data_IF_600013767598
#
_entry.id   IF_600013767598
#
_cell.length_a   1.000
_cell.length_b   1.000
_cell.length_c   1.000
_cell.angle_alpha   90.00
_cell.angle_beta   90.00
_cell.angle_gamma   90.00
#
_symmetry.space_group_name_H-M   'P 1'
#
loop_
_entity.id
_entity.type
_entity.pdbx_description
1 polymer ?
#
# COMPACT_ATOMS: atom_id res chain seq x y z
N UNK A 1 -7.24 -3.91 -1.96
CA UNK A 1 -6.43 -2.81 -3.35
C UNK A 1 -4.92 -2.42 -1.98
N UNK A 2 -4.10 -2.19 -3.37
CA UNK A 2 -2.57 -2.10 -2.60
C UNK A 2 -2.08 -0.76 -2.83
N UNK A 3 -1.58 0.03 -1.65
CA UNK A 3 -1.28 1.41 -1.89
C UNK A 3 0.23 1.08 -1.58
N UNK A 4 1.27 2.33 -1.94
CA UNK A 4 2.59 2.19 -2.13
C UNK A 4 2.96 3.36 -1.06
N UNK A 5 3.34 3.77 -0.05
CA UNK A 5 3.90 4.58 1.21
C UNK A 5 2.42 5.16 1.53
N UNK A 6 1.46 4.45 1.75
CA UNK A 6 0.95 5.29 2.42
C UNK A 6 0.52 5.28 4.38
N UNK A 7 0.39 6.35 4.63
CA UNK A 7 0.57 6.73 5.87
C UNK A 7 -1.10 6.78 6.40
N UNK A 8 -1.77 7.01 7.59
CA UNK A 8 -2.94 6.46 7.51
C UNK A 8 -4.40 7.07 6.75
N UNK A 9 -3.92 8.67 6.33
CA UNK A 9 -5.16 9.46 5.84
C UNK A 9 -5.29 8.70 4.41
N UNK A 10 -4.47 8.01 3.78
CA UNK A 10 -4.71 7.60 2.56
C UNK A 10 -5.32 6.47 2.81
N UNK A 11 -4.96 5.24 3.54
CA UNK A 11 -5.38 4.10 3.98
C UNK A 11 -6.76 4.21 4.69
N UNK A 12 -7.12 5.41 5.35
CA UNK A 12 -8.45 5.72 5.81
C UNK A 12 -9.49 6.06 4.76
N UNK A 13 -9.06 7.03 3.90
CA UNK A 13 -9.66 7.08 2.44
C UNK A 13 -10.49 6.49 1.78
N UNK A 14 -9.02 5.19 1.48
CA UNK A 14 -9.56 4.09 0.52
C UNK A 14 -10.59 3.10 0.98
N UNK A 15 -10.76 3.05 2.42
CA UNK A 15 -11.51 2.12 3.35
C UNK A 15 -12.74 2.68 2.93
N UNK A 16 -13.03 4.24 3.69
CA UNK A 16 -14.22 4.87 2.99
C UNK A 16 -15.02 4.61 1.60
N UNK A 17 -13.85 4.69 0.61
CA UNK A 17 -14.33 4.59 -0.70
C UNK A 17 -14.79 3.14 -1.01
N UNK A 18 -13.76 2.14 -0.41
CA UNK A 18 -14.06 0.81 -1.00
C UNK A 18 -14.05 0.09 0.46
N UNK A 19 -15.08 -0.22 1.31
CA UNK A 19 -15.13 -0.57 2.85
C UNK A 19 -15.15 -2.01 2.64
N UNK A 20 -15.34 -3.03 1.93
CA UNK A 20 -15.67 -4.18 1.49
C UNK A 20 -13.92 -4.81 1.28
N UNK A 21 -13.31 -4.20 0.77
CA UNK A 21 -11.83 -4.42 0.28
C UNK A 21 -10.56 -4.44 1.49
N UNK A 22 -9.94 -5.07 0.90
CA UNK A 22 -8.61 -5.30 2.49
C UNK A 22 -7.60 -4.20 1.82
N UNK A 23 -7.28 -3.32 2.68
CA UNK A 23 -6.22 -2.47 2.64
C UNK A 23 -4.86 -3.23 2.66
N UNK A 24 -3.79 -3.14 1.95
CA UNK A 24 -2.49 -3.60 1.74
C UNK A 24 -1.60 -2.36 1.79
N UNK A 25 -0.62 -1.90 2.16
CA UNK A 25 0.27 -0.78 2.11
C UNK A 25 1.52 -1.67 1.68
N UNK A 26 2.65 -1.44 0.64
CA UNK A 26 3.52 -1.23 0.57
C UNK A 26 4.42 -0.51 0.61
N UNK A 27 5.77 -0.89 1.57
CA UNK A 27 6.34 0.03 2.44
C UNK A 27 7.91 -0.06 1.76
N UNK A 28 8.70 1.17 1.31
CA UNK A 28 9.55 1.82 0.88
C UNK A 28 10.50 1.33 2.25
N UNK A 29 12.00 0.50 1.23
CA UNK A 29 13.00 0.47 2.55
C UNK A 29 13.31 1.78 3.97
N UNK A 30 13.27 3.10 2.89
CA UNK A 30 13.50 4.29 3.07
C UNK A 30 12.35 4.32 4.41
N UNK A 31 10.97 4.22 4.05
CA UNK A 31 10.15 4.86 5.53
C UNK A 31 10.11 4.37 6.61
N UNK A 32 9.69 5.77 7.42
CA UNK A 32 9.99 5.86 8.56
C UNK A 32 8.56 4.81 9.31
N UNK A 33 9.09 3.79 10.42
CA UNK A 33 8.81 3.11 11.08
C UNK A 33 7.39 3.79 11.11
N UNK A 34 7.14 4.98 12.01
CA UNK A 34 5.75 5.24 12.35
C UNK A 34 4.49 5.43 11.33
N UNK A 35 5.03 5.36 9.66
CA UNK A 35 4.11 5.18 9.04
C UNK A 35 3.47 4.10 8.53
N UNK A 36 4.20 2.91 8.89
CA UNK A 36 3.68 1.72 9.37
C UNK A 36 2.87 1.43 10.47
N UNK A 37 2.69 2.25 11.22
CA UNK A 37 2.00 2.46 12.46
C UNK A 37 0.95 3.36 12.03
N UNK A 38 1.08 4.21 11.59
CA UNK A 38 -0.10 4.87 10.75
C UNK A 38 -1.34 4.21 10.03
N UNK A 39 -0.38 3.34 8.93
CA UNK A 39 -1.57 2.55 7.98
C UNK A 39 -2.30 1.54 8.89
N UNK A 40 -1.69 0.81 10.04
CA UNK A 40 -2.27 -0.45 10.51
C UNK A 40 -3.49 0.29 11.85
N UNK A 41 -3.24 1.78 12.08
CA UNK A 41 -4.27 2.43 12.94
C UNK A 41 -4.87 2.55 12.19
N UNK A 42 -4.81 2.63 10.75
CA UNK A 42 -6.08 3.51 9.97
C UNK A 42 -6.56 2.08 9.50
N UNK A 43 -6.26 0.72 9.99
CA UNK A 43 -6.75 -0.42 9.09
C UNK A 43 -6.71 -1.12 8.09
N UNK A 44 -5.11 -0.95 7.85
CA UNK A 44 -4.45 -1.61 6.77
C UNK A 44 -4.84 -3.02 7.11
N UNK A 45 -5.12 -4.07 6.43
CA UNK A 45 -5.04 -5.21 7.14
C UNK A 45 -3.79 -6.00 6.52
N UNK A 46 -2.69 -5.24 6.07
CA UNK A 46 -1.25 -5.36 6.36
C UNK A 46 -0.48 -5.09 5.51
N UNK A 47 1.07 -4.42 6.24
CA UNK A 47 1.84 -3.60 5.82
C UNK A 47 3.41 -4.62 5.07
N UNK A 48 3.95 -4.64 4.08
CA UNK A 48 4.75 -5.69 3.45
C UNK A 48 5.99 -4.22 3.10
N UNK A 49 7.01 -4.67 3.95
CA UNK A 49 8.18 -4.07 3.15
C UNK A 49 9.05 -4.73 2.18
N UNK A 50 9.98 -3.62 1.77
CA UNK A 50 11.00 -4.16 0.65
C UNK A 50 11.84 -4.86 1.91
N UNK A 51 12.39 -6.29 0.68
CA UNK A 51 12.66 -6.21 -0.48
C UNK A 51 10.93 -6.86 -1.33
N UNK A 52 10.73 -7.59 0.11
CA UNK A 52 9.14 -7.95 -0.51
C UNK A 52 8.11 -7.30 -1.13
N UNK A 53 8.10 -6.15 -0.96
CA UNK A 53 7.06 -5.33 -2.12
C UNK A 53 7.35 -5.13 -2.76
N UNK A 54 8.51 -4.68 -3.65
CA UNK A 54 9.05 -5.15 -4.93
C UNK A 54 8.49 -6.41 -5.64
N UNK A 55 8.87 -7.59 -4.90
CA UNK A 55 8.66 -8.59 -5.67
C UNK A 55 6.54 -8.76 -5.73
N UNK A 56 5.91 -8.42 -4.66
CA UNK A 56 4.47 -8.12 -4.70
C UNK A 56 4.23 -7.14 -5.56
N UNK A 57 5.06 -6.20 -6.01
CA UNK A 57 4.48 -5.23 -6.98
C UNK A 57 4.72 -6.09 -8.12
N UNK A 58 5.80 -6.82 -8.69
CA UNK A 58 6.33 -7.35 -9.98
C UNK A 58 5.26 -8.43 -10.27
N UNK A 59 4.55 -9.31 -9.47
CA UNK A 59 4.05 -10.45 -9.69
C UNK A 59 2.72 -10.10 -9.73
N UNK A 60 2.00 -8.65 -9.11
CA UNK A 60 0.97 -7.99 -9.42
C UNK A 60 0.57 -6.96 -10.82
N UNK A 61 2.02 -6.43 -11.53
CA UNK A 61 1.91 -5.78 -12.26
C UNK A 61 1.85 -6.79 -13.33
N UNK A 62 2.29 -8.42 -13.22
CA UNK A 62 2.31 -9.16 -14.59
C UNK A 62 1.15 -9.75 -13.99
N UNK A 63 -0.01 -9.94 -13.42
CA UNK A 63 -1.01 -10.67 -13.22
C UNK A 63 -2.40 -9.55 -13.93
N UNK A 64 -2.02 -8.37 -13.79
CA UNK A 64 -3.09 -7.34 -13.98
C UNK A 64 -2.43 -6.59 -15.20
N UNK A 65 -1.27 -6.51 -15.64
CA UNK A 65 -0.58 -6.01 -16.89
C UNK A 65 -0.44 -4.79 -17.50
N UNK A 66 -0.92 -3.65 -17.20
CA UNK A 66 -1.11 -2.53 -17.67
C UNK A 66 -2.26 -1.56 -16.95
N UNK A 67 -2.68 -1.73 -15.61
CA UNK A 67 -3.61 -1.19 -14.67
C UNK A 67 -2.55 -0.25 -13.84
N UNK A 68 -2.24 1.10 -14.19
CA UNK A 68 -1.09 2.27 -13.83
C UNK A 68 -1.29 2.19 -12.62
N UNK A 69 -0.37 1.71 -11.84
CA UNK A 69 -0.10 1.95 -10.47
C UNK A 69 0.45 3.99 -10.30
N UNK A 70 -0.31 4.52 -9.74
CA UNK A 70 -0.23 5.62 -9.75
C UNK A 70 1.30 5.86 -9.19
N UNK A 71 2.46 5.92 -10.25
CA UNK A 71 3.76 6.52 -9.15
C UNK A 71 3.83 6.86 -8.56
N UNK A 72 5.27 6.90 -7.61
CA UNK A 72 4.97 7.50 -6.39
C UNK A 72 4.78 9.43 -6.68
N UNK A 73 3.85 10.23 -6.22
CA UNK A 73 3.44 10.89 -6.39
C UNK A 73 4.80 11.91 -5.90
N UNK A 74 5.09 13.08 -6.49
CA UNK A 74 6.17 14.05 -6.33
C UNK A 74 5.96 14.99 -4.43
#
# INVERSE_FOLDING_TARGET
MVLWNAGGGRVLAARRRRPRSDVVVLIDRQAAPSLVVEAMDAGAAACIREPAAALVTGYLLRLYGRCAMPGPGQ
#
